data_IF_428054078637
#
_entry.id   IF_428054078637
#
_cell.length_a   1.000
_cell.length_b   1.000
_cell.length_c   1.000
_cell.angle_alpha   90.00
_cell.angle_beta   90.00
_cell.angle_gamma   90.00
#
_symmetry.space_group_name_H-M   'P 1'
#
loop_
_entity.id
_entity.type
_entity.pdbx_description
1 polymer ?
#
# COMPACT_ATOMS: atom_id res chain seq x y z
N UNK A 1 4.80 -8.29 19.82
CA UNK A 1 3.75 -8.55 20.51
C UNK A 1 2.05 -8.46 19.80
N UNK A 2 2.44 -8.79 18.57
CA UNK A 2 0.86 -8.77 18.10
C UNK A 2 -0.24 -9.63 18.11
N UNK A 3 -1.13 -9.75 18.77
CA UNK A 3 -2.00 -11.08 19.22
C UNK A 3 -2.46 -11.67 18.14
N UNK A 4 -2.04 -13.29 18.01
CA UNK A 4 -2.33 -14.07 16.96
C UNK A 4 -4.01 -14.53 17.42
N UNK A 5 -4.70 -14.16 17.00
CA UNK A 5 -6.14 -14.54 17.73
C UNK A 5 -6.95 -14.18 16.54
N UNK A 6 -6.52 -13.85 15.40
CA UNK A 6 -7.67 -13.73 14.31
C UNK A 6 -7.04 -14.89 12.95
N UNK A 7 -5.34 -14.77 12.96
CA UNK A 7 -5.35 -15.21 11.05
C UNK A 7 -5.36 -17.27 11.27
N UNK A 8 -4.79 -17.65 12.87
CA UNK A 8 -4.98 -19.22 12.17
C UNK A 8 -6.17 -19.95 12.46
N UNK A 9 -7.42 -18.83 12.13
CA UNK A 9 -8.63 -19.68 11.87
C UNK A 9 -8.83 -19.49 10.30
N UNK A 10 -7.89 -18.94 8.92
CA UNK A 10 -7.99 -18.85 7.52
C UNK A 10 -7.22 -19.97 6.99
N UNK A 11 -5.94 -20.10 7.46
CA UNK A 11 -5.09 -20.77 6.79
C UNK A 11 -5.09 -21.85 7.40
N UNK A 12 -5.71 -22.83 7.15
CA UNK A 12 -5.77 -24.53 7.21
C UNK A 12 -4.64 -24.91 7.29
N UNK A 13 -4.01 -24.46 6.45
CA UNK A 13 -2.19 -25.48 5.87
C UNK A 13 -1.62 -24.18 6.26
N UNK A 14 -0.76 -25.64 6.81
CA UNK A 14 1.04 -25.34 7.34
C UNK A 14 1.49 -24.52 6.56
N UNK A 15 1.73 -24.32 5.49
CA UNK A 15 2.67 -23.96 3.95
C UNK A 15 1.92 -22.20 4.22
N UNK A 16 0.66 -21.75 4.34
CA UNK A 16 0.37 -20.47 5.01
C UNK A 16 1.03 -19.85 5.81
N UNK A 17 0.46 -20.61 6.69
CA UNK A 17 1.41 -20.19 8.06
C UNK A 17 2.84 -20.13 7.81
N UNK A 18 3.56 -20.86 7.47
CA UNK A 18 4.89 -20.92 7.15
C UNK A 18 5.59 -19.60 6.34
N UNK A 19 4.22 -19.11 5.72
CA UNK A 19 4.80 -18.46 4.77
C UNK A 19 4.46 -16.52 5.19
N UNK A 20 4.00 -16.53 6.13
CA UNK A 20 3.40 -15.07 6.61
C UNK A 20 4.35 -15.07 7.93
N UNK A 21 4.57 -16.15 8.73
CA UNK A 21 5.98 -16.15 10.10
C UNK A 21 7.17 -15.84 9.23
N UNK A 22 7.56 -15.77 7.40
CA UNK A 22 8.64 -15.89 7.48
C UNK A 22 8.59 -14.58 6.16
N UNK A 23 7.56 -13.95 6.33
CA UNK A 23 7.39 -12.90 4.86
C UNK A 23 8.67 -11.55 5.49
N UNK A 24 8.94 -11.41 4.35
CA UNK A 24 10.19 -9.81 3.97
C UNK A 24 9.15 -9.25 3.81
N UNK A 25 9.99 -8.05 4.09
CA UNK A 25 9.58 -6.41 3.02
C UNK A 25 9.43 -6.74 1.91
N UNK A 26 8.14 -5.97 1.95
CA UNK A 26 7.49 -6.20 0.21
C UNK A 26 8.04 -5.43 -0.48
N UNK A 27 8.72 -4.89 -1.55
CA UNK A 27 8.95 -3.81 -2.34
C UNK A 27 7.84 -3.52 -3.57
N UNK A 28 7.21 -2.68 -3.17
CA UNK A 28 5.94 -2.39 -3.47
C UNK A 28 6.38 -1.25 -5.41
N UNK A 29 7.63 -0.71 -5.12
CA UNK A 29 7.64 0.10 -6.34
C UNK A 29 8.16 -0.80 -7.48
N UNK A 30 7.85 -0.36 -8.71
CA UNK A 30 8.01 -0.57 -9.85
C UNK A 30 8.11 0.09 -11.01
N UNK A 31 9.58 -0.10 -11.38
CA UNK A 31 9.88 0.75 -12.84
C UNK A 31 9.22 0.59 -14.18
N UNK A 32 7.75 0.55 -14.36
CA UNK A 32 6.84 0.28 -15.15
C UNK A 32 6.19 1.27 -15.63
N UNK A 33 5.74 1.23 -17.07
CA UNK A 33 4.74 2.30 -17.33
C UNK A 33 3.57 2.44 -17.39
N UNK A 34 2.82 1.00 -17.02
CA UNK A 34 1.60 1.37 -16.37
C UNK A 34 1.43 0.54 -14.90
N UNK A 35 0.51 1.31 -14.32
CA UNK A 35 0.10 0.96 -12.71
C UNK A 35 -0.12 2.65 -12.15
N UNK A 36 -0.42 2.51 -10.89
CA UNK A 36 -0.93 4.13 -9.88
C UNK A 36 0.62 4.33 -9.72
N UNK A 37 0.55 5.89 -10.33
CA UNK A 37 1.88 6.61 -9.80
C UNK A 37 2.44 6.74 -8.22
N UNK A 38 3.09 6.62 -7.57
CA UNK A 38 3.49 6.56 -6.30
C UNK A 38 3.65 7.98 -6.10
N UNK A 39 2.47 8.26 -5.32
CA UNK A 39 2.25 9.94 -4.47
C UNK A 39 3.40 10.07 -3.97
N UNK A 40 4.93 10.20 -4.19
CA UNK A 40 5.54 10.24 -3.56
C UNK A 40 6.51 11.48 -4.70
N UNK A 41 6.90 12.58 -4.27
CA UNK A 41 7.85 13.64 -4.72
C UNK A 41 9.26 14.02 -4.37
N UNK A 42 10.31 14.39 -4.90
CA UNK A 42 11.77 14.20 -4.99
C UNK A 42 11.79 16.02 -4.65
N UNK A 43 12.36 16.12 -3.82
CA UNK A 43 13.08 18.07 -3.79
C UNK A 43 14.27 17.55 -3.64
N UNK A 44 14.49 19.18 -4.74
CA UNK A 44 15.84 19.53 -5.31
C UNK A 44 15.64 20.75 -5.13
N UNK A 45 17.42 21.21 -4.63
CA UNK A 45 17.28 22.68 -4.26
C UNK A 45 18.26 22.92 -5.18
N UNK A 46 18.51 24.49 -5.33
CA UNK A 46 18.94 24.86 -6.20
C UNK A 46 20.96 25.19 -6.20
N UNK A 47 20.74 24.93 -4.45
CA UNK A 47 22.07 24.72 -4.15
C UNK A 47 22.84 23.60 -4.51
N UNK A 48 21.85 22.63 -4.51
CA UNK A 48 22.65 20.83 -4.52
C UNK A 48 23.32 20.42 -5.70
N UNK A 49 24.65 20.38 -5.78
CA UNK A 49 25.39 19.78 -6.84
C UNK A 49 25.58 18.87 -7.44
N UNK A 50 24.35 17.72 -6.06
CA UNK A 50 23.90 16.32 -7.00
C UNK A 50 22.72 16.38 -6.95
N UNK A 51 21.99 17.09 -8.35
CA UNK A 51 20.66 16.51 -9.11
C UNK A 51 20.60 15.32 -9.29
N UNK A 52 21.19 14.33 -8.49
CA UNK A 52 20.74 13.08 -8.71
C UNK A 52 19.61 12.78 -7.96
N UNK A 53 18.27 12.68 -8.72
CA UNK A 53 16.68 12.33 -9.00
C UNK A 53 17.11 10.60 -7.70
N UNK A 54 18.30 10.25 -7.72
CA UNK A 54 18.66 8.57 -7.43
C UNK A 54 19.27 8.34 -6.31
N UNK A 55 19.51 9.24 -5.64
CA UNK A 55 20.68 9.51 -4.66
C UNK A 55 20.31 9.16 -3.12
N UNK A 56 20.47 8.46 -1.93
CA UNK A 56 20.65 8.06 -1.19
C UNK A 56 19.87 8.83 0.34
N UNK A 57 19.85 9.92 -0.24
CA UNK A 57 18.99 11.01 1.06
C UNK A 57 17.40 10.91 1.22
N UNK A 58 16.87 10.03 2.06
CA UNK A 58 15.84 9.79 2.02
C UNK A 58 14.85 10.80 2.96
N UNK A 59 15.58 11.93 3.44
CA UNK A 59 15.36 13.36 4.04
C UNK A 59 15.09 14.01 3.07
N UNK A 60 14.99 14.20 1.29
CA UNK A 60 14.43 14.93 0.34
C UNK A 60 12.75 14.77 -0.24
N UNK A 61 12.35 13.32 0.31
CA UNK A 61 11.43 12.87 -0.40
C UNK A 61 9.82 13.16 0.68
N UNK A 62 9.07 13.72 -0.41
CA UNK A 62 7.42 14.06 0.16
C UNK A 62 6.25 13.10 -0.22
N UNK A 63 5.41 12.93 0.72
CA UNK A 63 4.50 12.65 0.05
C UNK A 63 3.16 13.67 -0.25
N UNK A 64 2.40 13.41 -1.08
CA UNK A 64 0.80 14.15 -1.63
C UNK A 64 0.29 13.75 -2.56
N UNK A 65 -0.82 13.75 -2.62
CA UNK A 65 -1.55 12.87 -3.72
C UNK A 65 -1.57 13.31 -5.33
N UNK A 66 -1.06 14.87 -5.27
CA UNK A 66 -0.86 15.93 -6.34
C UNK A 66 0.34 16.61 -5.96
N UNK A 67 0.71 17.32 -7.06
CA UNK A 67 1.92 18.32 -6.89
C UNK A 67 1.58 19.24 -5.93
N UNK A 68 0.15 20.15 -5.19
CA UNK A 68 -0.51 21.32 -5.08
C UNK A 68 0.31 20.51 -3.61
N UNK A 69 -0.61 19.62 -3.02
CA UNK A 69 -0.19 19.07 -1.71
C UNK A 69 1.15 18.49 -1.57
N UNK A 70 1.83 17.92 -2.27
CA UNK A 70 3.78 17.68 -2.25
C UNK A 70 4.33 19.10 -2.27
N UNK A 71 4.27 20.10 -2.57
CA UNK A 71 4.57 21.42 -2.54
C UNK A 71 3.98 21.92 -1.10
N UNK A 72 2.67 22.10 -0.68
CA UNK A 72 2.53 22.54 0.82
C UNK A 72 3.53 21.75 2.00
N UNK A 73 3.61 20.11 1.80
CA UNK A 73 4.49 19.42 2.33
C UNK A 73 5.35 19.60 2.70
N UNK A 74 6.42 20.15 1.27
CA UNK A 74 7.63 20.06 1.12
C UNK A 74 8.12 21.70 1.73
N UNK A 75 7.17 22.86 1.76
CA UNK A 75 7.10 24.16 2.60
C UNK A 75 7.37 24.04 4.17
N UNK A 76 6.43 23.08 4.71
CA UNK A 76 6.40 22.68 5.69
C UNK A 76 7.80 22.11 6.38
N UNK A 77 8.55 21.32 5.72
CA UNK A 77 9.75 20.63 6.13
C UNK A 77 10.41 21.53 5.88
N UNK A 78 10.73 22.17 4.80
CA UNK A 78 12.00 23.19 4.24
C UNK A 78 11.46 24.32 4.42
N UNK A 79 11.16 25.40 5.12
CA UNK A 79 10.87 26.58 5.22
C UNK A 79 12.14 27.46 4.44
N UNK A 80 11.41 28.24 3.86
CA UNK A 80 12.38 29.48 3.60
C UNK A 80 13.43 29.21 2.38
N UNK A 81 13.33 27.74 1.66
CA UNK A 81 13.88 27.58 0.93
C UNK A 81 13.59 27.56 -0.99
N UNK A 82 14.39 27.79 -1.58
CA UNK A 82 13.97 27.83 -3.40
C UNK A 82 14.40 26.20 -3.72
N UNK A 83 13.28 25.51 -4.17
CA UNK A 83 13.62 24.23 -4.93
C UNK A 83 12.57 24.04 -5.62
N UNK A 84 12.83 22.66 -6.54
CA UNK A 84 11.51 22.19 -7.31
C UNK A 84 11.55 20.68 -7.10
N UNK A 85 10.62 20.13 -7.62
CA UNK A 85 9.68 19.22 -7.07
C UNK A 85 9.42 18.20 -8.15
N UNK A 86 9.86 17.06 -8.25
CA UNK A 86 9.49 15.68 -8.96
C UNK A 86 8.89 15.05 -8.84
N UNK A 87 7.55 14.09 -9.36
CA UNK A 87 7.11 13.07 -8.77
C UNK A 87 8.12 11.72 -9.34
N UNK A 88 8.05 10.75 -7.90
CA UNK A 88 8.32 9.42 -8.48
C UNK A 88 8.24 8.82 -9.85
N UNK A 89 8.91 8.43 -10.48
CA UNK A 89 8.64 8.21 -12.15
C UNK A 89 7.97 6.40 -12.09
N UNK A 90 8.29 6.07 -10.98
CA UNK A 90 7.48 4.12 -10.48
C UNK A 90 6.27 4.64 -10.44
N UNK A 91 5.71 3.06 -10.77
CA UNK A 91 4.41 2.29 -10.06
C UNK A 91 4.41 1.74 -9.30
N UNK A 92 3.39 1.67 -8.84
CA UNK A 92 2.69 0.93 -7.85
C UNK A 92 2.28 -0.98 -8.08
N UNK A 93 3.20 -1.44 -7.71
CA UNK A 93 2.91 -2.84 -7.53
C UNK A 93 0.89 -3.19 -8.09
N UNK A 94 0.90 -4.04 -9.29
CA UNK A 94 -0.60 -4.41 -9.04
C UNK A 94 -1.60 -4.89 -7.86
N UNK A 95 -0.50 -5.64 -7.24
CA UNK A 95 -0.82 -6.52 -6.03
C UNK A 95 -1.24 -5.74 -4.78
N UNK A 96 -0.81 -4.89 -4.89
CA UNK A 96 -1.02 -3.39 -4.33
C UNK A 96 -2.28 -2.74 -4.09
N UNK A 97 -2.97 -2.43 -5.64
CA UNK A 97 -4.12 -1.68 -5.93
C UNK A 97 -5.14 -3.30 -5.55
N UNK A 98 -4.26 -4.38 -6.25
CA UNK A 98 -5.42 -5.74 -5.72
C UNK A 98 -6.04 -5.98 -4.66
N UNK A 99 -4.67 -5.65 -3.65
CA UNK A 99 -4.70 -6.49 -2.54
C UNK A 99 -5.87 -4.98 -1.60
N UNK A 100 -6.59 -3.68 -2.10
CA UNK A 100 -7.36 -3.08 -2.09
C UNK A 100 -8.57 -3.37 -2.27
N UNK A 101 -8.93 -4.39 -2.68
CA UNK A 101 -10.15 -4.74 -3.32
C UNK A 101 -11.08 -5.21 -2.64
N UNK A 102 -11.54 -5.73 -1.25
CA UNK A 102 -12.34 -5.81 -0.61
C UNK A 102 -12.99 -4.44 0.33
N UNK A 103 -12.22 -3.16 0.21
CA UNK A 103 -12.07 -1.81 0.66
C UNK A 103 -12.43 -1.40 -0.66
N UNK A 104 -11.59 -0.68 -1.87
CA UNK A 104 -12.21 -0.21 -2.66
C UNK A 104 -13.32 -0.34 -3.82
N UNK A 105 -13.99 -0.97 -3.59
CA UNK A 105 -15.36 -1.56 -4.31
C UNK A 105 -16.17 -0.97 -3.30
N UNK A 106 -16.05 -1.11 -2.16
CA UNK A 106 -17.37 -0.76 -1.47
C UNK A 106 -17.00 0.87 -0.86
N UNK A 107 -16.17 1.55 -1.74
CA UNK A 107 -15.76 3.15 -1.73
C UNK A 107 -15.36 3.77 -0.47
N UNK A 108 -14.38 3.14 0.13
CA UNK A 108 -13.21 3.25 0.86
C UNK A 108 -12.13 3.78 0.03
N UNK A 109 -11.93 5.28 0.70
CA UNK A 109 -10.97 5.69 1.92
C UNK A 109 -12.66 5.92 3.04
N UNK A 110 -13.72 6.25 2.00
CA UNK A 110 -14.48 7.30 2.66
C UNK A 110 -15.75 5.93 3.11
N UNK A 111 -16.65 6.34 4.44
CA UNK A 111 -17.47 5.46 5.43
C UNK A 111 -18.54 5.58 4.22
N UNK A 112 -18.65 4.75 4.13
CA UNK A 112 -19.94 4.87 2.90
C UNK A 112 -20.50 3.76 3.83
N UNK A 113 -22.21 3.86 3.44
CA UNK A 113 -22.88 3.23 3.97
C UNK A 113 -23.11 1.49 3.62
N UNK A 114 -22.04 1.42 2.37
CA UNK A 114 -21.56 -0.29 1.80
C UNK A 114 -20.63 -1.20 2.77
N UNK A 115 -20.04 0.04 3.03
CA UNK A 115 -18.48 -0.44 3.56
C UNK A 115 -18.62 -1.00 5.12
N UNK A 116 -20.07 0.02 5.50
CA UNK A 116 -20.57 -0.65 7.37
C UNK A 116 -21.26 -2.11 7.11
N UNK A 117 -22.01 -1.92 5.64
CA UNK A 117 -22.87 -2.91 5.38
C UNK A 117 -22.35 -4.38 4.99
N UNK A 118 -21.39 -4.12 4.29
CA UNK A 118 -20.75 -5.59 3.83
C UNK A 118 -19.09 -5.63 4.00
N UNK A 119 -18.67 -5.10 4.64
CA UNK A 119 -17.31 -4.89 5.10
C UNK A 119 -17.55 -5.57 6.79
N UNK A 120 -16.86 -7.08 7.35
CA UNK A 120 -16.42 -8.03 6.11
C UNK A 120 -16.95 -8.84 4.91
N UNK A 121 -16.27 -9.27 4.11
CA UNK A 121 -17.53 -10.25 3.02
C UNK A 121 -17.88 -11.45 3.73
N UNK A 122 -18.75 -12.54 2.88
CA UNK A 122 -18.64 -13.80 3.52
C UNK A 122 -17.90 -14.69 3.46
N UNK A 123 -17.33 -14.96 1.91
CA UNK A 123 -17.00 -15.39 0.97
C UNK A 123 -15.70 -14.92 -0.07
N UNK A 124 -14.82 -15.58 -0.24
CA UNK A 124 -13.66 -15.47 -1.39
C UNK A 124 -13.45 -16.70 -1.89
N UNK A 125 -14.01 -16.98 -3.50
CA UNK A 125 -13.98 -18.31 -4.11
C UNK A 125 -12.88 -17.49 -5.08
N UNK A 126 -11.81 -18.28 -5.19
CA UNK A 126 -10.10 -18.29 -5.69
C UNK A 126 -9.07 -19.39 -5.82
N UNK A 127 -8.79 -19.76 -6.91
CA UNK A 127 -7.96 -20.70 -6.85
C UNK A 127 -6.09 -20.89 -6.00
N UNK A 128 -5.84 -21.36 -5.78
CA UNK A 128 -4.36 -21.80 -4.84
C UNK A 128 -3.68 -20.98 -5.57
N UNK A 129 -3.39 -20.98 -6.52
CA UNK A 129 -2.26 -20.01 -7.41
C UNK A 129 -1.60 -18.71 -6.41
N UNK A 130 -3.17 -18.43 -6.48
CA UNK A 130 -2.72 -16.77 -6.07
C UNK A 130 -3.15 -16.54 -4.46
N UNK A 131 -3.26 -17.14 -3.76
CA UNK A 131 -3.61 -17.25 -2.09
C UNK A 131 -2.30 -16.27 -1.76
N UNK A 132 -1.57 -16.69 -1.55
CA UNK A 132 -0.01 -16.02 -1.22
C UNK A 132 0.42 -14.88 -1.89
N UNK A 133 -0.19 -14.24 -2.82
CA UNK A 133 0.41 -13.33 -3.81
C UNK A 133 -0.75 -12.20 -3.88
N UNK A 134 -2.67 -13.00 -3.45
CA UNK A 134 -3.26 -11.79 -3.35
C UNK A 134 -4.24 -11.94 -1.78
N UNK A 135 -4.61 -13.73 -1.89
CA UNK A 135 -5.47 -13.39 -0.21
C UNK A 135 -4.74 -13.04 0.69
N UNK A 136 -3.55 -13.10 0.76
CA UNK A 136 -2.84 -12.42 2.14
C UNK A 136 -2.08 -11.26 2.30
N UNK A 137 -2.55 -10.21 0.73
CA UNK A 137 -2.11 -9.16 0.55
C UNK A 137 -3.38 -8.45 0.93
N UNK A 138 -4.50 -9.28 0.75
CA UNK A 138 -6.02 -8.64 1.07
C UNK A 138 -6.37 -8.63 2.73
N UNK A 139 -5.43 -9.37 3.18
CA UNK A 139 -5.76 -9.71 4.61
C UNK A 139 -4.92 -9.06 5.52
N UNK A 140 -3.70 -8.42 4.88
CA UNK A 140 -2.97 -7.74 5.64
C UNK A 140 -3.30 -6.16 5.65
N UNK A 141 -3.82 -6.40 4.40
CA UNK A 141 -4.55 -4.78 3.91
C UNK A 141 -5.77 -4.22 4.69
N UNK A 142 -6.79 -5.26 4.57
CA UNK A 142 -7.88 -5.44 5.28
C UNK A 142 -7.60 -4.59 6.72
N UNK A 143 -6.92 -5.88 7.31
CA UNK A 143 -6.80 -6.21 9.00
C UNK A 143 -6.40 -4.56 9.42
N UNK A 144 -5.09 -4.01 8.61
CA UNK A 144 -4.35 -2.53 8.98
C UNK A 144 -5.46 -1.47 8.43
N UNK A 145 -6.41 -1.47 7.58
CA UNK A 145 -7.31 -0.01 6.99
C UNK A 145 -8.18 -0.36 7.34
N UNK A 146 -9.21 -1.70 6.97
CA UNK A 146 -10.03 -1.49 7.27
C UNK A 146 -10.92 -2.38 9.15
N UNK A 147 -9.71 -2.53 10.11
CA UNK A 147 -10.05 -3.27 11.02
C UNK A 147 -10.12 -4.28 11.15
N UNK A 148 -10.56 -4.92 10.35
CA UNK A 148 -11.02 -6.70 10.49
C UNK A 148 -10.64 -7.27 9.00
N UNK A 149 -10.93 -8.40 9.20
CA UNK A 149 -10.48 -9.64 8.14
C UNK A 149 -11.26 -9.44 7.07
N UNK A 150 -10.89 -9.25 5.59
CA UNK A 150 -11.53 -8.65 4.82
C UNK A 150 -12.89 -9.94 3.91
N UNK A 151 -12.65 -10.99 4.17
CA UNK A 151 -13.31 -12.16 4.70
C UNK A 151 -13.83 -13.11 5.62
N UNK A 152 -14.80 -13.74 5.35
CA UNK A 152 -15.16 -14.99 6.74
C UNK A 152 -14.96 -15.99 6.56
N UNK A 153 -14.97 -16.66 5.11
CA UNK A 153 -14.49 -17.60 4.37
C UNK A 153 -14.04 -17.66 3.07
N UNK A 154 -12.50 -18.45 2.96
CA UNK A 154 -12.02 -18.50 1.61
C UNK A 154 -12.09 -20.23 1.00
N UNK A 155 -12.45 -20.18 -0.22
CA UNK A 155 -12.73 -21.42 -0.49
C UNK A 155 -11.93 -21.44 -2.36
N UNK A 156 -11.89 -22.55 -2.66
CA UNK A 156 -10.86 -23.16 -4.01
C UNK A 156 -11.83 -23.22 -5.30
#
# INVERSE_FOLDING_TARGET
MVTYIGVDVWFSDLREHRWLENIRDWCISRQLWWGHRIPAWYVTFEDDQLKDTGSNNDHYWVVGRNEQEAVLEAQKIFPGKNYEIAQDPDVLDTWFSSGLFPLSVLGWPEVSPDLKAFYPTSLLETGHDILFFWVARMVMLGMKLGGDVPFRKVTP
#
